data_IF_161567057760
#
_entry.id   IF_161567057760
#
_cell.length_a   1.000
_cell.length_b   1.000
_cell.length_c   1.000
_cell.angle_alpha   90.00
_cell.angle_beta   90.00
_cell.angle_gamma   90.00
#
_symmetry.space_group_name_H-M   'P 1'
#
loop_
_entity.id
_entity.type
_entity.pdbx_description
1 polymer ?
#
# COMPACT_ATOMS: atom_id res chain seq x y z
N UNK A 1 0.84 -14.72 -9.86
CA UNK A 1 0.96 -13.74 -8.42
C UNK A 1 1.46 -12.44 -9.56
N UNK A 2 0.71 -11.25 -9.24
CA UNK A 2 1.42 -10.33 -9.41
C UNK A 2 2.44 -9.30 -8.92
N UNK A 3 2.22 -9.61 -7.51
CA UNK A 3 2.68 -9.12 -6.38
C UNK A 3 4.07 -9.44 -5.65
N UNK A 4 4.34 -9.12 -4.43
CA UNK A 4 5.22 -9.81 -3.75
C UNK A 4 4.81 -10.78 -3.11
N UNK A 5 5.76 -12.16 -2.85
CA UNK A 5 5.27 -13.14 -2.38
C UNK A 5 5.23 -13.03 -0.79
N UNK A 6 5.71 -12.38 -0.39
CA UNK A 6 5.86 -12.52 1.20
C UNK A 6 5.84 -10.54 1.93
N UNK A 7 6.46 -10.04 2.88
CA UNK A 7 6.45 -9.10 3.86
C UNK A 7 8.01 -8.74 4.22
N UNK A 8 8.60 -9.88 3.87
CA UNK A 8 10.27 -9.94 4.12
C UNK A 8 10.71 -9.33 3.62
N UNK A 9 12.46 -9.32 3.19
CA UNK A 9 13.41 -8.51 2.67
C UNK A 9 13.27 -8.21 1.22
N UNK A 10 14.06 -7.14 1.06
CA UNK A 10 13.47 -6.49 -0.41
C UNK A 10 14.33 -7.02 -1.62
N UNK A 11 12.94 -7.15 -2.88
CA UNK A 11 13.05 -7.72 -3.78
C UNK A 11 13.72 -7.21 -4.89
N UNK A 12 15.20 -7.06 -5.41
CA UNK A 12 15.68 -6.23 -6.23
C UNK A 12 15.46 -6.41 -7.83
N UNK A 13 14.32 -7.45 -7.86
CA UNK A 13 13.69 -7.09 -9.39
C UNK A 13 12.50 -6.08 -9.36
N UNK A 14 12.58 -5.23 -8.00
CA UNK A 14 11.52 -4.15 -8.12
C UNK A 14 12.02 -3.17 -8.63
N UNK A 15 11.62 -2.09 -8.68
CA UNK A 15 11.86 -0.59 -8.55
C UNK A 15 11.89 -0.04 -6.91
N UNK A 16 12.95 0.32 -6.15
CA UNK A 16 13.36 0.67 -5.17
C UNK A 16 12.80 2.38 -4.80
N UNK A 17 11.77 2.61 -3.94
CA UNK A 17 11.88 4.31 -4.18
C UNK A 17 12.50 4.36 -3.01
N UNK A 18 13.80 4.51 -2.60
CA UNK A 18 14.70 5.08 -2.44
C UNK A 18 15.43 6.62 -2.70
N UNK A 19 14.68 6.84 -3.66
CA UNK A 19 15.02 7.77 -4.42
C UNK A 19 14.10 8.65 -5.71
N UNK A 20 13.65 9.51 -6.07
CA UNK A 20 13.08 10.40 -6.91
C UNK A 20 12.73 9.62 -8.31
N UNK A 21 11.23 8.83 -8.10
CA UNK A 21 10.76 8.06 -9.44
C UNK A 21 10.00 9.06 -10.78
N UNK A 22 10.22 8.51 -11.74
CA UNK A 22 9.27 9.63 -12.88
C UNK A 22 8.73 8.44 -13.48
N UNK A 23 7.34 8.56 -13.47
CA UNK A 23 5.79 8.19 -13.81
C UNK A 23 5.46 9.14 -14.79
N UNK A 24 5.16 8.26 -15.92
CA UNK A 24 4.32 8.58 -17.03
C UNK A 24 3.31 8.14 -17.20
N UNK A 25 2.48 8.90 -17.27
CA UNK A 25 0.58 8.66 -17.31
C UNK A 25 0.57 8.43 -18.39
N UNK A 26 -0.41 7.82 -19.28
CA UNK A 26 -0.63 7.71 -20.97
C UNK A 26 -2.19 7.73 -20.88
N UNK A 27 -2.88 8.09 -21.29
CA UNK A 27 -4.58 8.55 -21.58
C UNK A 27 -4.98 7.68 -22.69
N UNK A 28 -5.85 6.38 -22.65
CA UNK A 28 -6.14 5.56 -23.63
C UNK A 28 -7.77 5.87 -24.27
N UNK A 29 -7.74 6.29 -25.65
CA UNK A 29 -9.33 6.11 -25.68
C UNK A 29 -9.52 5.30 -26.60
N UNK A 30 -10.57 4.80 -26.93
CA UNK A 30 -11.32 3.81 -28.18
C UNK A 30 -11.99 4.23 -28.93
N UNK A 31 -11.81 3.20 -29.92
CA UNK A 31 -12.63 3.81 -31.20
C UNK A 31 -14.57 3.45 -31.15
N UNK A 32 -15.01 2.99 -30.06
CA UNK A 32 -16.04 2.97 -29.62
C UNK A 32 -16.71 3.85 -28.38
N UNK A 33 -15.86 4.69 -28.29
CA UNK A 33 -16.19 6.16 -27.15
C UNK A 33 -15.56 7.14 -27.33
N UNK A 34 -16.31 8.17 -26.66
CA UNK A 34 -16.15 8.97 -26.95
C UNK A 34 -15.59 10.07 -25.45
N UNK A 35 -14.28 10.35 -24.82
CA UNK A 35 -14.19 10.77 -23.71
C UNK A 35 -15.09 11.99 -23.47
N UNK A 36 -15.26 12.31 -22.39
CA UNK A 36 -16.18 13.37 -21.92
C UNK A 36 -14.99 14.44 -21.04
N UNK A 37 -14.16 13.55 -20.47
CA UNK A 37 -13.28 14.50 -19.19
C UNK A 37 -11.76 14.30 -20.34
N UNK A 38 -11.11 15.22 -20.16
CA UNK A 38 -9.48 15.74 -20.79
C UNK A 38 -8.86 15.04 -19.73
N UNK A 39 -7.53 14.60 -20.70
CA UNK A 39 -6.48 13.81 -19.59
C UNK A 39 -6.21 14.67 -18.31
N UNK A 40 -6.08 16.08 -18.62
CA UNK A 40 -5.61 16.86 -17.39
C UNK A 40 -6.73 16.56 -16.31
N UNK A 41 -8.14 16.42 -16.31
CA UNK A 41 -8.94 16.18 -15.39
C UNK A 41 -8.91 15.06 -14.93
N UNK A 42 -8.71 13.83 -15.57
CA UNK A 42 -8.21 12.53 -15.10
C UNK A 42 -6.78 12.46 -14.09
N UNK A 43 -5.82 13.14 -14.58
CA UNK A 43 -4.45 13.26 -13.95
C UNK A 43 -4.74 14.24 -12.58
N UNK A 44 -5.58 15.06 -12.11
CA UNK A 44 -6.01 15.95 -11.14
C UNK A 44 -6.59 14.90 -10.38
N UNK A 45 -7.25 13.90 -10.88
CA UNK A 45 -7.97 12.75 -9.84
C UNK A 45 -6.90 12.38 -8.67
N UNK A 46 -5.89 11.76 -9.43
CA UNK A 46 -4.75 11.13 -8.87
C UNK A 46 -3.30 11.75 -8.63
N UNK A 47 -3.17 12.94 -8.87
CA UNK A 47 -2.11 13.59 -8.52
C UNK A 47 -2.55 15.14 -8.13
N UNK A 48 -2.05 16.02 -7.02
CA UNK A 48 -0.72 15.52 -6.57
C UNK A 48 -0.96 14.54 -5.00
N UNK A 49 -2.38 14.12 -5.02
CA UNK A 49 -2.60 13.25 -3.66
C UNK A 49 -1.81 12.07 -3.22
N UNK A 50 -1.52 11.20 -4.89
CA UNK A 50 -0.95 10.50 -4.79
C UNK A 50 0.45 10.57 -4.17
N UNK A 51 1.32 11.27 -4.97
CA UNK A 51 2.53 12.52 -4.66
C UNK A 51 2.77 12.67 -3.15
N UNK A 52 1.88 13.02 -2.72
CA UNK A 52 2.15 13.75 -1.41
C UNK A 52 1.70 12.67 -0.18
N UNK A 53 0.96 11.11 -0.65
CA UNK A 53 0.85 10.05 0.03
C UNK A 53 1.95 9.48 0.39
N UNK A 54 2.92 9.22 -1.04
CA UNK A 54 4.14 8.96 -0.40
C UNK A 54 5.56 9.55 0.05
N UNK A 55 5.07 10.85 -0.30
CA UNK A 55 6.38 11.64 0.18
C UNK A 55 6.02 11.99 2.15
N UNK A 56 4.71 12.14 2.18
CA UNK A 56 4.67 11.82 3.98
C UNK A 56 4.98 10.30 4.43
N UNK A 57 4.27 8.93 3.75
CA UNK A 57 4.48 7.55 3.97
C UNK A 57 6.44 7.64 3.95
N UNK A 58 7.26 8.29 3.46
CA UNK A 58 8.75 7.81 3.42
C UNK A 58 9.44 8.74 3.96
N UNK A 59 8.71 10.09 5.04
CA UNK A 59 9.34 10.96 5.57
C UNK A 59 10.26 12.12 4.42
N UNK A 60 9.62 12.07 3.26
CA UNK A 60 10.26 13.29 2.30
C UNK A 60 11.59 12.19 1.90
N UNK A 61 11.91 11.05 2.05
CA UNK A 61 13.15 10.26 1.14
C UNK A 61 12.93 9.71 0.14
N UNK A 62 10.91 9.55 -0.34
CA UNK A 62 10.81 9.48 -2.04
C UNK A 62 10.37 10.39 -2.85
N UNK A 63 10.34 11.19 -3.35
CA UNK A 63 8.82 11.83 -4.33
C UNK A 63 9.01 10.69 -5.67
N UNK A 64 7.37 10.55 -6.30
CA UNK A 64 6.62 10.08 -6.90
C UNK A 64 6.58 11.54 -7.65
N UNK A 65 7.32 11.57 -9.23
CA UNK A 65 7.06 12.64 -10.11
C UNK A 65 6.39 12.18 -11.08
N UNK A 66 5.13 12.72 -11.18
CA UNK A 66 3.99 12.57 -12.50
C UNK A 66 4.29 13.15 -13.80
N UNK A 67 4.34 12.27 -14.63
CA UNK A 67 4.14 13.42 -15.88
C UNK A 67 3.06 12.95 -16.99
N UNK A 68 2.03 13.52 -16.43
CA UNK A 68 0.95 13.24 -17.42
C UNK A 68 0.92 13.54 -18.95
N UNK A 69 0.44 12.44 -19.72
CA UNK A 69 0.36 13.11 -21.13
C UNK A 69 -0.57 14.07 -21.17
N UNK A 70 -0.77 14.84 -22.05
CA UNK A 70 -2.06 16.01 -22.27
C UNK A 70 -2.82 15.24 -23.34
N UNK A 71 -2.46 14.32 -24.32
CA UNK A 71 -3.28 14.12 -25.33
C UNK A 71 -3.46 12.79 -25.24
N UNK A 72 -5.02 12.18 -25.96
CA UNK A 72 -5.29 10.84 -25.88
C UNK A 72 -4.50 10.28 -26.72
N UNK A 73 -4.36 8.92 -26.59
CA UNK A 73 -3.78 8.22 -27.41
C UNK A 73 -4.92 7.28 -27.95
N UNK A 74 -4.71 6.84 -29.09
CA UNK A 74 -5.98 5.94 -29.69
C UNK A 74 -5.56 5.05 -29.81
N UNK A 75 -6.35 3.74 -29.34
CA UNK A 75 -6.15 2.32 -29.00
C UNK A 75 -6.74 1.88 -30.48
N UNK A 76 -6.03 1.31 -31.05
CA UNK A 76 -6.00 0.69 -32.58
C UNK A 76 -7.64 -0.34 -32.53
N UNK A 77 -7.96 -1.04 -31.21
CA UNK A 77 -9.35 -1.47 -31.16
C UNK A 77 -10.45 -0.98 -29.94
N UNK A 78 -11.52 -1.52 -30.35
CA UNK A 78 -12.95 -1.40 -29.09
C UNK A 78 -12.38 -1.44 -28.02
N UNK A 79 -13.09 -0.65 -26.97
CA UNK A 79 -12.92 -1.09 -25.74
C UNK A 79 -12.71 -2.77 -25.44
N UNK A 80 -14.38 -2.99 -26.16
CA UNK A 80 -15.09 -4.05 -25.34
C UNK A 80 -14.28 -5.12 -26.05
N UNK A 81 -13.11 -5.17 -27.13
CA UNK A 81 -12.67 -6.23 -28.07
C UNK A 81 -11.26 -6.98 -26.68
N UNK A 82 -10.81 -5.80 -26.22
CA UNK A 82 -9.60 -6.21 -24.84
C UNK A 82 -10.59 -7.03 -23.44
N UNK A 83 -11.71 -7.36 -23.91
CA UNK A 83 -12.40 -8.36 -22.83
C UNK A 83 -11.87 -7.44 -21.08
N UNK A 84 -11.75 -5.95 -20.83
CA UNK A 84 -10.75 -6.03 -19.25
C UNK A 84 -11.82 -6.11 -18.56
N UNK A 85 -11.80 -7.25 -17.37
CA UNK A 85 -12.69 -7.05 -16.18
C UNK A 85 -11.51 -7.55 -15.19
N UNK A 86 -12.15 -7.72 -13.85
CA UNK A 86 -11.42 -8.25 -12.65
C UNK A 86 -10.73 -9.55 -12.98
N UNK A 87 -10.96 -10.75 -13.68
CA UNK A 87 -10.26 -11.65 -13.78
C UNK A 87 -10.32 -11.76 -15.34
N UNK A 88 -8.90 -10.93 -15.91
CA UNK A 88 -8.79 -10.61 -16.80
C UNK A 88 -7.69 -11.98 -17.69
N UNK A 89 -8.42 -12.06 -18.51
CA UNK A 89 -7.26 -13.11 -19.66
C UNK A 89 -6.03 -12.61 -19.72
N UNK A 90 -5.07 -13.49 -19.70
CA UNK A 90 -4.04 -13.33 -20.21
C UNK A 90 -3.49 -12.59 -21.01
N UNK A 91 -3.81 -13.32 -22.10
CA UNK A 91 -3.51 -13.10 -23.54
C UNK A 91 -4.46 -12.08 -24.03
N UNK A 92 -5.32 -11.59 -23.70
CA UNK A 92 -6.09 -10.34 -23.80
C UNK A 92 -5.44 -9.19 -23.23
N UNK A 93 -5.01 -9.42 -21.54
CA UNK A 93 -4.16 -8.58 -20.95
C UNK A 93 -3.14 -8.12 -22.02
N UNK A 94 -2.56 -9.11 -22.38
CA UNK A 94 -1.17 -9.17 -22.95
C UNK A 94 -1.07 -8.42 -24.68
N UNK A 95 -2.54 -8.22 -25.23
CA UNK A 95 -2.93 -7.58 -26.11
C UNK A 95 -3.07 -6.48 -26.10
N UNK A 96 -3.85 -6.07 -24.79
CA UNK A 96 -4.35 -4.31 -24.52
C UNK A 96 -2.42 -3.68 -24.13
N UNK A 97 -2.02 -4.10 -23.24
CA UNK A 97 -0.96 -3.91 -23.44
C UNK A 97 0.28 -3.13 -24.09
N UNK A 98 0.36 -4.59 -24.84
CA UNK A 98 1.29 -4.25 -26.21
C UNK A 98 0.49 -2.89 -27.13
N UNK A 99 -1.06 -3.11 -27.50
CA UNK A 99 -1.31 -2.26 -28.03
C UNK A 99 -1.17 -0.87 -27.75
N UNK A 100 -1.59 -1.04 -26.33
CA UNK A 100 -1.31 0.53 -25.66
C UNK A 100 0.48 1.25 -25.61
N UNK A 101 1.65 0.62 -25.63
CA UNK A 101 2.68 0.95 -25.79
C UNK A 101 2.96 1.19 -27.04
N UNK A 102 2.78 0.29 -27.83
CA UNK A 102 2.79 0.83 -29.42
C UNK A 102 2.30 2.00 -29.77
N UNK A 103 1.25 1.86 -29.60
CA UNK A 103 -0.01 3.49 -29.56
C UNK A 103 1.11 4.77 -29.10
N UNK A 104 1.84 4.46 -27.75
CA UNK A 104 2.25 5.53 -27.24
C UNK A 104 3.78 5.81 -27.62
N UNK A 105 4.37 5.11 -28.41
CA UNK A 105 5.51 5.12 -27.93
C UNK A 105 5.84 6.03 -29.75
N UNK A 106 5.15 6.63 -30.58
CA UNK A 106 5.72 8.02 -31.28
C UNK A 106 5.30 9.14 -30.31
N UNK A 107 5.01 9.13 -29.33
CA UNK A 107 4.64 10.31 -28.43
C UNK A 107 5.18 10.34 -27.06
N UNK A 108 6.15 9.12 -26.55
CA UNK A 108 6.25 9.05 -25.24
C UNK A 108 7.83 8.10 -25.70
N UNK A 109 8.73 8.84 -25.07
CA UNK A 109 9.86 8.23 -24.83
C UNK A 109 10.11 7.37 -23.12
N UNK A 110 9.62 5.88 -23.48
CA UNK A 110 9.88 5.50 -21.83
C UNK A 110 10.98 5.15 -21.71
N UNK A 111 12.17 5.27 -22.12
CA UNK A 111 13.62 5.42 -21.29
C UNK A 111 13.88 6.20 -20.11
N UNK A 112 12.84 7.48 -20.20
CA UNK A 112 12.68 8.61 -19.51
C UNK A 112 12.23 8.30 -17.79
N UNK A 113 11.36 7.10 -17.63
CA UNK A 113 10.39 6.50 -16.67
C UNK A 113 10.79 5.75 -16.12
N UNK A 114 10.30 5.17 -14.76
CA UNK A 114 10.74 4.20 -14.30
C UNK A 114 9.38 3.43 -13.79
N UNK A 115 8.18 4.44 -14.42
CA UNK A 115 6.75 3.85 -13.80
C UNK A 115 5.76 3.73 -14.80
N UNK A 116 4.76 3.16 -15.63
CA UNK A 116 3.92 3.28 -16.37
C UNK A 116 2.42 3.11 -15.99
N UNK A 117 2.01 4.37 -15.89
CA UNK A 117 0.34 4.37 -15.63
C UNK A 117 -0.26 4.74 -17.52
N UNK A 118 -1.34 3.37 -17.35
CA UNK A 118 -2.44 3.43 -18.37
C UNK A 118 -3.58 3.50 -18.34
N UNK A 119 -3.71 5.14 -18.22
CA UNK A 119 -5.43 5.53 -17.78
C UNK A 119 -6.11 5.16 -19.28
N UNK A 120 -7.50 4.42 -18.79
CA UNK A 120 -8.52 3.84 -19.55
C UNK A 120 -9.70 5.12 -20.04
N UNK A 121 -9.89 5.56 -20.76
CA UNK A 121 -11.27 6.22 -21.02
C UNK A 121 -12.08 6.00 -19.71
N UNK A 122 -12.63 6.13 -19.26
CA UNK A 122 -14.02 5.64 -17.97
C UNK A 122 -15.09 5.35 -18.97
N UNK A 123 -15.55 6.58 -19.91
CA UNK A 123 -16.30 6.18 -20.47
C UNK A 123 -16.54 5.07 -21.61
N UNK A 124 -15.82 4.53 -21.76
CA UNK A 124 -15.64 3.37 -22.68
C UNK A 124 -16.53 1.97 -22.19
N UNK A 125 -17.64 1.33 -23.01
CA UNK A 125 -18.37 0.15 -22.25
C UNK A 125 -17.59 -0.63 -22.31
N UNK A 126 -16.41 -1.09 -22.92
CA UNK A 126 -15.43 -2.21 -22.26
C UNK A 126 -14.72 -1.94 -20.87
N UNK A 127 -14.59 -0.87 -20.74
CA UNK A 127 -13.96 -0.92 -19.31
C UNK A 127 -14.31 -0.87 -17.93
N UNK A 128 -13.94 -1.99 -16.93
CA UNK A 128 -14.70 -2.61 -15.70
C UNK A 128 -13.52 -2.13 -14.98
N UNK A 129 -13.93 -0.60 -13.81
CA UNK A 129 -13.67 -0.05 -12.62
C UNK A 129 -12.89 -1.09 -11.99
N UNK A 130 -13.45 -2.18 -12.11
CA UNK A 130 -13.15 -3.46 -10.95
C UNK A 130 -11.12 -4.39 -11.10
N UNK A 131 -10.79 -3.72 -12.90
CA UNK A 131 -9.74 -4.02 -13.20
C UNK A 131 -8.62 -3.84 -12.98
N UNK A 132 -8.72 -2.42 -12.25
CA UNK A 132 -7.76 -1.59 -12.14
C UNK A 132 -6.55 -2.15 -11.03
N UNK A 133 -5.61 -2.29 -11.59
CA UNK A 133 -4.43 -3.53 -11.13
C UNK A 133 -2.84 -2.96 -11.49
N UNK A 134 -1.93 -3.30 -10.84
CA UNK A 134 -0.80 -3.92 -11.97
C UNK A 134 -0.57 -4.69 -12.08
N UNK A 135 0.89 -4.96 -13.30
CA UNK A 135 0.59 -5.73 -14.21
C UNK A 135 2.11 -6.32 -14.37
N UNK A 136 2.85 -7.30 -13.73
CA UNK A 136 4.13 -7.90 -13.58
C UNK A 136 4.12 -8.39 -14.88
N UNK A 137 5.34 -8.37 -15.72
CA UNK A 137 4.95 -9.03 -17.09
C UNK A 137 6.48 -9.70 -16.75
N UNK A 138 6.09 -11.14 -16.71
CA UNK A 138 7.32 -11.96 -16.91
C UNK A 138 7.94 -12.00 -17.96
N UNK A 139 7.73 -11.76 -19.33
CA UNK A 139 8.40 -11.31 -20.23
C UNK A 139 8.38 -9.62 -20.42
N UNK A 140 9.41 -9.06 -20.53
CA UNK A 140 8.93 -7.28 -20.64
C UNK A 140 8.58 -7.05 -22.04
N UNK A 141 7.65 -5.27 -22.23
CA UNK A 141 7.79 -5.02 -23.36
C UNK A 141 8.49 -4.27 -23.64
N UNK A 142 9.35 -3.95 -25.06
CA UNK A 142 10.53 -2.99 -24.91
C UNK A 142 10.26 -2.11 -26.19
N UNK A 143 9.90 -1.10 -25.64
CA UNK A 143 10.39 0.44 -26.31
C UNK A 143 10.89 1.36 -25.64
N UNK A 144 11.90 2.40 -26.79
CA UNK A 144 12.33 3.13 -26.62
C UNK A 144 14.05 2.09 -26.10
N UNK A 145 14.40 1.17 -26.09
CA UNK A 145 15.72 0.41 -26.10
C UNK A 145 15.59 0.09 -24.08
N UNK A 146 14.12 0.19 -23.51
CA UNK A 146 13.97 -0.10 -22.45
C UNK A 146 13.22 -0.80 -22.15
N UNK A 147 13.14 -2.04 -21.20
CA UNK A 147 12.29 -3.05 -20.40
C UNK A 147 10.96 -2.51 -19.59
N UNK A 148 10.10 -2.92 -20.00
CA UNK A 148 8.85 -2.70 -19.29
C UNK A 148 8.60 -3.60 -18.73
N UNK A 149 8.53 -3.48 -17.45
CA UNK A 149 8.40 -4.70 -16.86
C UNK A 149 7.13 -4.78 -15.97
N UNK A 150 6.50 -3.97 -15.52
CA UNK A 150 5.71 -3.56 -15.03
C UNK A 150 4.93 -2.16 -15.34
N UNK A 151 3.13 -2.35 -14.98
CA UNK A 151 2.70 -1.34 -15.78
C UNK A 151 1.14 -1.29 -14.84
N UNK A 152 0.77 -0.31 -14.06
CA UNK A 152 -0.30 0.15 -13.83
C UNK A 152 -1.39 0.48 -14.72
N UNK A 153 -2.41 -0.66 -15.00
CA UNK A 153 -3.59 -0.31 -15.62
C UNK A 153 -4.72 0.33 -14.68
N UNK A 154 -5.05 1.38 -15.16
CA UNK A 154 -6.36 2.11 -14.12
C UNK A 154 -7.30 2.25 -15.36
N UNK A 155 -8.48 1.83 -14.58
CA UNK A 155 -10.16 1.57 -15.14
C UNK A 155 -10.66 2.36 -14.43
N UNK A 156 -10.44 2.99 -13.24
CA UNK A 156 -11.37 4.10 -12.39
C UNK A 156 -12.10 4.65 -13.06
N UNK A 157 -13.48 4.70 -12.48
CA UNK A 157 -14.51 6.14 -12.88
C UNK A 157 -13.76 7.20 -12.53
N UNK A 158 -14.87 8.45 -12.83
CA UNK A 158 -14.59 10.09 -12.63
C UNK A 158 -15.91 10.17 -11.80
N UNK A 159 -15.24 10.61 -10.57
CA UNK A 159 -14.17 10.47 -9.52
C UNK A 159 -13.38 9.01 -9.85
N UNK A 160 -12.45 8.57 -9.40
CA UNK A 160 -12.06 7.57 -9.09
C UNK A 160 -12.10 7.01 -7.35
N UNK A 161 -11.90 5.82 -6.83
CA UNK A 161 -11.96 5.41 -5.47
C UNK A 161 -10.68 6.04 -4.86
N UNK A 162 -10.86 6.98 -4.08
CA UNK A 162 -9.75 7.62 -3.45
C UNK A 162 -8.76 6.03 -2.87
N UNK A 163 -7.17 6.90 -2.82
CA UNK A 163 -5.94 5.93 -2.67
C UNK A 163 -6.01 4.83 -3.41
N UNK A 164 -6.74 4.81 -4.68
CA UNK A 164 -6.40 3.69 -5.44
C UNK A 164 -5.10 3.21 -6.36
N UNK A 165 -4.80 4.62 -6.59
CA UNK A 165 -3.18 4.74 -7.70
C UNK A 165 -2.00 4.70 -6.60
N UNK A 166 -2.24 4.91 -5.02
CA UNK A 166 -1.21 4.59 -3.76
C UNK A 166 -1.14 3.06 -3.85
N UNK A 167 -2.42 2.64 -3.63
CA UNK A 167 -2.40 1.33 -3.62
C UNK A 167 -1.46 0.90 -4.50
N UNK A 168 -1.92 0.83 -6.09
CA UNK A 168 -1.71 -0.24 -6.90
C UNK A 168 0.07 0.11 -7.66
N UNK A 169 0.35 1.15 -7.05
CA UNK A 169 1.77 1.81 -6.86
C UNK A 169 2.66 1.16 -5.72
N UNK A 170 1.49 0.84 -4.62
CA UNK A 170 2.89 0.40 -3.76
C UNK A 170 3.40 -1.34 -3.65
N UNK A 171 2.30 -1.93 -5.28
CA UNK A 171 2.48 -2.92 -5.89
C UNK A 171 3.51 -3.28 -7.08
N UNK A 172 3.89 -1.63 -7.42
CA UNK A 172 4.77 -1.88 -8.10
C UNK A 172 6.68 -1.59 -7.51
N UNK A 173 6.30 -1.55 -5.60
CA UNK A 173 7.50 -1.48 -4.85
C UNK A 173 7.77 -2.66 -4.45
N UNK A 174 7.18 -3.67 -4.47
CA UNK A 174 6.97 -4.90 -4.19
C UNK A 174 6.18 -5.11 -2.87
N UNK A 175 5.05 -4.53 -2.54
CA UNK A 175 4.19 -4.90 -1.19
C UNK A 175 2.97 -5.50 -1.63
N UNK A 176 2.81 -6.86 -1.11
CA UNK A 176 1.39 -7.38 -1.15
C UNK A 176 0.41 -7.00 -0.57
N UNK A 177 -1.02 -7.77 -1.59
CA UNK A 177 -2.38 -7.51 -0.78
C UNK A 177 -2.02 -8.03 0.55
N UNK A 178 -2.50 -6.90 1.60
CA UNK A 178 -2.69 -7.59 2.62
C UNK A 178 -4.45 -7.69 3.69
N UNK A 179 -5.43 -7.82 2.08
CA UNK A 179 -6.93 -8.08 2.07
C UNK A 179 -6.76 -9.39 2.30
N UNK A 180 -7.42 -10.07 3.45
CA UNK A 180 -8.15 -11.30 2.97
C UNK A 180 -8.65 -11.59 1.32
N UNK A 181 -8.78 -12.79 0.80
CA UNK A 181 -9.04 -13.01 -0.72
C UNK A 181 -9.73 -14.36 -0.18
N UNK A 182 -10.79 -14.90 0.09
CA UNK A 182 -11.53 -15.72 0.32
C UNK A 182 -11.53 -17.22 -0.85
N UNK A 183 -11.06 -18.09 -0.66
CA UNK A 183 -11.28 -18.64 -1.86
C UNK A 183 -12.54 -19.16 -2.73
N UNK A 184 -13.72 -18.56 -1.82
CA UNK A 184 -15.00 -19.10 -2.52
C UNK A 184 -15.65 -17.75 -2.70
N UNK A 185 -14.89 -16.74 -2.69
CA UNK A 185 -15.36 -15.16 -2.71
C UNK A 185 -16.63 -14.96 -1.76
N UNK A 186 -16.63 -15.73 -0.78
CA UNK A 186 -17.43 -15.44 0.58
C UNK A 186 -16.84 -15.00 1.49
N UNK A 187 -17.34 -13.39 2.48
CA UNK A 187 -16.51 -13.40 4.14
C UNK A 187 -15.93 -11.59 3.66
N UNK A 188 -15.86 -11.56 4.38
CA UNK A 188 -15.10 -9.55 4.60
C UNK A 188 -13.39 -9.85 4.39
N UNK A 189 -13.12 -9.20 3.11
CA UNK A 189 -11.72 -8.67 2.57
C UNK A 189 -11.48 -7.89 3.57
N UNK A 190 -11.31 -7.35 4.59
CA UNK A 190 -10.61 -6.63 5.44
C UNK A 190 -10.52 -6.84 6.37
N UNK A 191 -10.81 -8.59 6.88
CA UNK A 191 -10.19 -8.99 8.12
C UNK A 191 -9.09 -8.69 8.35
N UNK A 192 -7.93 -8.81 8.31
CA UNK A 192 -6.66 -9.36 8.30
C UNK A 192 -6.18 -7.82 8.53
N UNK A 193 -6.52 -6.90 8.39
CA UNK A 193 -5.54 -5.64 8.78
C UNK A 193 -6.96 -3.96 9.12
N UNK A 194 -8.12 -4.68 8.69
CA UNK A 194 -9.09 -2.96 8.47
C UNK A 194 -8.63 -2.13 7.80
N UNK A 195 -8.32 -1.07 9.06
CA UNK A 195 -8.14 0.20 7.90
C UNK A 195 -6.52 0.52 8.28
N UNK A 196 -5.98 0.11 8.72
CA UNK A 196 -4.58 0.47 8.82
C UNK A 196 -2.87 0.59 8.38
N UNK A 197 -3.64 -0.18 6.80
CA UNK A 197 -2.56 0.01 5.79
C UNK A 197 -3.37 0.11 4.19
N UNK A 198 -3.16 0.87 3.64
CA UNK A 198 -3.84 1.22 2.06
C UNK A 198 -3.19 -0.28 1.30
N UNK A 199 -2.47 -1.48 1.44
CA UNK A 199 -2.22 -2.32 0.89
C UNK A 199 -3.40 -3.59 1.54
N UNK A 200 -4.07 -3.42 2.54
CA UNK A 200 -5.12 -3.66 3.13
C UNK A 200 -6.37 -2.97 2.54
N UNK A 201 -6.72 -2.03 2.62
CA UNK A 201 -8.13 -1.25 1.70
C UNK A 201 -7.85 -0.04 1.57
N UNK A 202 -8.49 0.55 0.38
CA UNK A 202 -7.58 2.28 -0.46
C UNK A 202 -8.71 2.85 0.79
N UNK A 203 -10.01 2.53 1.13
CA UNK A 203 -10.45 2.93 2.22
C UNK A 203 -10.61 2.96 3.30
N UNK A 204 -9.51 2.32 4.24
CA UNK A 204 -9.06 2.85 5.82
C UNK A 204 -9.10 4.02 5.52
N UNK A 205 -9.50 4.21 7.49
CA UNK A 205 -9.20 5.43 7.92
C UNK A 205 -7.46 5.96 8.15
N UNK A 206 -6.71 5.06 8.42
CA UNK A 206 -5.15 4.93 8.60
C UNK A 206 -4.59 4.52 7.87
N UNK A 207 -4.57 5.14 5.97
CA UNK A 207 -4.34 4.12 5.08
C UNK A 207 -2.44 4.23 5.05
N UNK A 208 -1.75 4.96 5.88
CA UNK A 208 -0.54 5.34 6.13
C UNK A 208 0.26 3.87 6.47
N UNK A 209 1.55 3.31 5.00
CA UNK A 209 1.88 2.17 5.19
C UNK A 209 2.71 0.87 6.74
N UNK A 210 2.20 0.06 7.31
CA UNK A 210 2.97 -0.06 8.30
C UNK A 210 4.38 0.11 8.38
N UNK A 211 4.52 -0.05 9.94
CA UNK A 211 6.06 0.43 10.22
C UNK A 211 7.09 -0.60 9.50
N UNK A 212 6.79 -1.73 9.46
CA UNK A 212 7.27 -2.99 8.45
C UNK A 212 7.47 -2.57 7.24
N UNK A 213 6.24 -2.30 6.57
CA UNK A 213 6.53 -2.09 4.89
C UNK A 213 7.69 -0.79 4.88
N UNK A 214 7.42 0.51 5.39
CA UNK A 214 8.37 1.12 5.28
C UNK A 214 9.51 1.15 5.89
N UNK A 215 10.14 0.25 6.80
CA UNK A 215 11.56 -0.60 7.25
C UNK A 215 11.96 -1.80 5.48
N UNK A 216 11.02 -2.33 5.11
CA UNK A 216 11.12 -2.99 3.96
C UNK A 216 11.32 -2.13 2.48
N UNK A 217 10.91 -1.08 2.74
CA UNK A 217 11.01 0.27 1.53
C UNK A 217 12.50 0.34 1.99
N UNK A 218 12.87 0.89 2.65
CA UNK A 218 14.32 1.35 3.60
C UNK A 218 14.18 2.77 3.70
N UNK A 219 12.81 3.06 4.23
CA UNK A 219 12.73 4.26 4.68
C UNK A 219 12.69 4.71 6.28
N UNK A 220 12.76 3.28 6.59
CA UNK A 220 13.51 3.28 8.27
C UNK A 220 14.13 3.26 8.26
N UNK A 221 15.65 3.57 8.86
CA UNK A 221 16.82 3.27 8.93
C UNK A 221 16.69 2.41 10.54
N UNK A 222 17.78 1.90 10.81
CA UNK A 222 18.13 0.94 11.50
C UNK A 222 18.00 1.35 13.02
N UNK A 223 18.29 3.00 12.89
CA UNK A 223 17.94 3.52 14.04
C UNK A 223 16.57 3.54 14.56
N UNK A 224 15.61 3.37 13.50
CA UNK A 224 14.04 3.84 14.02
C UNK A 224 13.44 2.24 13.49
N UNK A 225 14.57 1.18 14.24
CA UNK A 225 13.66 0.12 14.04
C UNK A 225 14.61 -0.64 15.57
N UNK A 226 13.73 -1.44 16.52
CA UNK A 226 14.26 -1.77 17.78
C UNK A 226 13.66 -3.57 17.74
N UNK A 227 14.95 -4.28 17.78
CA UNK A 227 14.94 -5.46 17.61
C UNK A 227 14.85 -6.24 19.53
N UNK A 228 13.48 -6.56 20.00
CA UNK A 228 13.58 -7.10 20.89
C UNK A 228 13.98 -8.07 21.41
N UNK A 229 14.62 -8.35 22.47
CA UNK A 229 15.13 -9.72 22.51
C UNK A 229 14.62 -9.91 24.24
N UNK A 230 14.59 -9.46 25.28
CA UNK A 230 14.46 -9.43 26.48
C UNK A 230 13.42 -8.21 26.47
N UNK A 231 13.28 -7.76 28.22
CA UNK A 231 12.18 -6.58 28.79
C UNK A 231 12.70 -5.72 28.42
N UNK A 232 12.00 -4.99 27.63
CA UNK A 232 12.71 -3.78 27.54
C UNK A 232 11.25 -2.47 27.43
N UNK A 233 11.65 -1.07 27.73
CA UNK A 233 11.25 0.57 27.90
C UNK A 233 11.24 0.98 26.63
N UNK A 234 10.47 1.19 25.74
CA UNK A 234 10.65 1.66 24.48
C UNK A 234 9.44 2.58 24.15
N UNK A 235 10.38 4.15 23.69
CA UNK A 235 9.15 4.83 23.40
C UNK A 235 9.28 4.85 21.64
N UNK A 236 7.76 4.92 21.01
CA UNK A 236 7.38 4.62 19.87
C UNK A 236 6.96 6.02 19.34
N UNK A 237 7.59 6.54 18.77
CA UNK A 237 7.04 7.96 17.65
C UNK A 237 5.70 7.24 16.82
N UNK A 238 4.97 8.47 16.87
CA UNK A 238 3.78 7.75 15.38
C UNK A 238 4.24 7.36 14.28
N UNK A 239 4.10 6.26 13.48
CA UNK A 239 4.64 5.75 12.45
C UNK A 239 4.29 7.46 11.01
N UNK A 240 3.02 7.80 10.96
CA UNK A 240 2.68 8.82 10.21
C UNK A 240 2.96 10.26 10.68
N UNK A 241 3.43 10.58 11.96
CA UNK A 241 4.23 11.45 11.93
C UNK A 241 5.61 12.48 11.47
N UNK A 242 5.33 13.37 10.76
CA UNK A 242 6.58 13.91 10.29
C UNK A 242 7.87 14.33 11.57
N UNK A 243 8.93 13.47 11.15
CA UNK A 243 9.99 14.33 11.87
C UNK A 243 10.05 15.33 12.33
N UNK A 244 10.83 16.09 13.43
CA UNK A 244 11.26 17.33 13.25
C UNK A 244 12.30 17.56 12.28
N UNK A 245 12.05 19.13 12.14
CA UNK A 245 13.10 19.53 11.42
C UNK A 245 14.66 19.42 11.83
N UNK A 246 15.09 18.34 11.24
CA UNK A 246 16.95 18.25 11.35
C UNK A 246 16.93 17.29 12.11
N UNK A 247 15.32 16.72 13.21
CA UNK A 247 16.09 15.72 13.77
C UNK A 247 15.78 14.05 13.76
N UNK A 248 16.20 13.15 14.46
CA UNK A 248 15.56 11.85 14.35
C UNK A 248 14.47 11.70 14.15
N UNK A 249 14.20 10.53 13.41
CA UNK A 249 12.92 9.20 13.37
C UNK A 249 12.71 8.95 14.77
N UNK A 250 13.36 8.78 15.59
CA UNK A 250 13.23 8.10 16.55
C UNK A 250 12.59 7.04 16.28
N UNK A 251 11.98 5.84 17.37
CA UNK A 251 12.07 4.39 17.21
C UNK A 251 10.56 4.48 16.49
N UNK A 252 9.56 4.03 15.39
CA UNK A 252 8.96 3.88 15.37
C UNK A 252 8.16 2.38 14.72
N UNK A 253 9.36 1.68 14.84
CA UNK A 253 8.89 -0.42 14.74
C UNK A 253 9.79 -1.09 16.03
N UNK A 254 9.32 -1.39 16.84
CA UNK A 254 9.77 -2.65 17.67
C UNK A 254 9.38 -4.16 17.26
N UNK A 255 10.19 -4.69 17.04
CA UNK A 255 10.26 -6.03 16.16
C UNK A 255 10.41 -7.56 17.63
N UNK A 256 9.25 -8.22 17.83
CA UNK A 256 10.05 -9.33 18.40
C UNK A 256 9.90 -10.43 17.58
N UNK A 257 11.12 -11.19 17.55
CA UNK A 257 10.78 -12.92 16.69
C UNK A 257 9.56 -13.78 17.79
N UNK A 258 9.00 -14.29 16.83
CA UNK A 258 8.30 -15.02 17.26
C UNK A 258 8.70 -16.75 16.56
N UNK A 259 8.99 -16.75 15.90
CA UNK A 259 9.56 -18.30 14.95
C UNK A 259 10.98 -17.65 13.80
N UNK A 260 11.28 -18.29 12.94
CA UNK A 260 11.87 -18.72 11.94
C UNK A 260 11.30 -17.37 10.56
N UNK A 261 10.31 -17.59 9.92
CA UNK A 261 9.90 -16.49 9.28
C UNK A 261 8.66 -15.86 9.91
N UNK A 262 8.62 -15.27 11.41
CA UNK A 262 7.67 -14.81 11.66
C UNK A 262 8.18 -13.88 13.45
N UNK A 263 6.84 -12.56 13.51
CA UNK A 263 7.51 -12.15 14.19
C UNK A 263 6.32 -11.14 14.44
N UNK A 264 5.95 -10.61 15.91
CA UNK A 264 5.87 -9.27 16.44
C UNK A 264 5.76 -8.15 15.90
N UNK A 265 5.23 -7.40 15.77
CA UNK A 265 5.37 -5.76 15.22
C UNK A 265 4.60 -4.88 15.91
N UNK A 266 5.65 -4.49 17.01
CA UNK A 266 4.87 -3.13 17.19
C UNK A 266 4.95 -1.79 17.15
N UNK A 267 4.06 -0.82 16.83
CA UNK A 267 4.12 0.17 16.59
C UNK A 267 3.22 1.10 16.98
N UNK A 268 3.36 2.57 16.52
CA UNK A 268 2.13 3.77 17.49
C UNK A 268 1.28 4.34 16.30
N UNK A 269 0.24 4.70 16.18
CA UNK A 269 -0.95 5.37 15.29
C UNK A 269 -1.42 6.14 16.33
N UNK A 270 -1.35 7.42 15.20
CA UNK A 270 -1.74 8.65 16.06
C UNK A 270 -2.58 9.38 14.35
N UNK A 271 -3.69 10.43 14.55
CA UNK A 271 -4.48 10.88 13.90
C UNK A 271 -3.48 12.20 13.00
N UNK A 272 -2.09 12.01 12.35
CA UNK A 272 -1.40 12.50 11.67
C UNK A 272 -0.77 12.31 10.48
N UNK A 273 -0.58 13.11 9.29
CA UNK A 273 -0.31 12.67 7.97
C UNK A 273 -1.20 12.17 7.53
N UNK A 274 -0.80 10.83 6.97
CA UNK A 274 -1.84 10.04 6.12
C UNK A 274 -2.64 9.21 6.74
N UNK A 275 -2.57 9.00 8.16
CA UNK A 275 -3.53 8.65 9.34
C UNK A 275 -4.53 10.26 9.96
N UNK A 276 -4.51 10.94 9.22
CA UNK A 276 -5.44 12.14 10.17
C UNK A 276 -6.73 12.09 10.40
N UNK A 277 -7.61 10.91 9.55
CA UNK A 277 -8.72 10.20 9.95
C UNK A 277 -9.12 9.53 10.88
N UNK A 278 -8.20 8.66 11.20
CA UNK A 278 -7.71 7.59 12.04
C UNK A 278 -9.16 7.48 13.21
N UNK A 279 -10.07 5.80 13.25
CA UNK A 279 -10.50 5.90 13.95
C UNK A 279 -10.15 5.95 16.23
N UNK A 280 -8.85 5.54 16.05
CA UNK A 280 -7.99 5.37 17.31
C UNK A 280 -6.92 5.51 17.25
N UNK A 281 -6.43 6.22 18.52
CA UNK A 281 -4.77 6.49 18.12
C UNK A 281 -4.41 5.45 19.38
N UNK A 282 -3.45 4.78 19.77
CA UNK A 282 -2.57 4.14 20.39
C UNK A 282 -1.35 3.29 19.90
N UNK A 283 -1.17 1.71 20.36
CA UNK A 283 -0.02 1.31 19.94
C UNK A 283 -0.53 -0.11 19.57
N UNK A 284 -0.44 -0.30 18.18
CA UNK A 284 -0.88 -1.25 17.35
C UNK A 284 -0.04 -2.63 17.19
N UNK A 285 -0.85 -3.50 17.33
CA UNK A 285 0.06 -4.95 17.09
C UNK A 285 0.05 -6.03 16.62
N UNK A 286 0.54 -6.10 15.57
CA UNK A 286 0.14 -7.28 14.22
C UNK A 286 1.41 -8.50 14.08
N UNK A 287 0.92 -9.12 13.47
CA UNK A 287 1.25 -10.55 13.54
C UNK A 287 1.93 -10.17 11.69
N UNK A 288 3.49 -10.86 12.26
CA UNK A 288 4.36 -10.66 10.33
C UNK A 288 4.61 -12.38 10.10
N UNK A 289 4.09 -12.71 9.21
CA UNK A 289 4.49 -14.04 8.61
C UNK A 289 5.54 -13.82 6.91
N UNK A 290 6.41 -13.92 6.87
CA UNK A 290 7.26 -13.37 5.92
C UNK A 290 6.97 -14.36 4.70
N UNK A 291 6.85 -16.10 4.96
CA UNK A 291 6.21 -16.29 3.64
C UNK A 291 4.90 -16.61 3.27
N UNK A 292 3.82 -16.01 3.90
CA UNK A 292 2.35 -16.03 3.36
C UNK A 292 2.35 -15.18 2.09
N UNK A 293 1.48 -15.69 1.56
CA UNK A 293 1.74 -15.04 0.40
C UNK A 293 0.27 -13.89 0.61
N UNK A 294 0.25 -13.05 -1.01
CA UNK A 294 -0.56 -12.09 -0.63
C UNK A 294 -1.51 -12.47 -1.12
N UNK A 295 -2.73 -11.57 -0.24
CA UNK A 295 -4.44 -11.96 0.23
C UNK A 295 -4.39 -13.25 0.93
N UNK A 296 -3.24 -13.72 1.44
CA UNK A 296 -3.22 -14.91 2.72
C UNK A 296 -2.79 -14.51 4.14
N UNK A 297 -3.03 -13.51 4.47
CA UNK A 297 -2.44 -13.12 5.63
C UNK A 297 -0.87 -12.82 5.79
N UNK A 298 -0.41 -11.92 5.06
CA UNK A 298 1.24 -11.88 5.62
C UNK A 298 1.19 -11.17 6.34
N UNK A 299 0.50 -9.86 7.00
CA UNK A 299 0.32 -9.18 8.00
C UNK A 299 -1.22 -9.45 8.52
N UNK A 300 -1.67 -9.83 10.05
CA UNK A 300 -2.51 -9.84 10.36
C UNK A 300 -2.65 -8.71 11.74
N UNK A 301 -3.31 -7.77 11.92
CA UNK A 301 -3.20 -7.12 13.07
C UNK A 301 -4.33 -7.84 14.39
N UNK A 302 -3.31 -7.95 15.39
CA UNK A 302 -4.03 -8.13 16.55
C UNK A 302 -5.52 -7.56 16.96
N UNK A 303 -6.54 -8.06 17.29
CA UNK A 303 -8.01 -7.13 18.45
C UNK A 303 -7.60 -7.03 18.97
N UNK A 304 -7.38 -6.05 19.79
CA UNK A 304 -6.59 -6.24 21.64
C UNK A 304 -7.81 -5.74 22.87
N UNK A 305 -9.16 -5.66 21.61
CA UNK A 305 -10.55 -5.46 22.22
C UNK A 305 -10.84 -6.05 21.61
N UNK A 306 -11.17 -7.85 21.43
CA UNK A 306 -12.34 -8.34 20.79
C UNK A 306 -13.81 -8.32 21.04
N UNK A 307 -14.61 -7.65 22.67
CA UNK A 307 -15.91 -7.75 22.77
C UNK A 307 -16.23 -6.30 21.98
N UNK A 308 -14.98 -5.45 21.77
CA UNK A 308 -15.43 -3.96 21.44
C UNK A 308 -15.47 -3.93 19.61
N UNK A 309 -16.37 -3.09 19.20
CA UNK A 309 -16.28 -2.46 17.86
C UNK A 309 -15.65 -0.85 17.97
N UNK A 310 -15.53 -0.11 16.69
CA UNK A 310 -15.57 1.20 16.56
C UNK A 310 -15.94 1.63 15.59
N UNK A 311 -15.89 3.39 15.22
CA UNK A 311 -16.33 3.97 14.22
C UNK A 311 -17.11 3.24 12.83
N UNK A 312 -18.46 2.57 13.04
CA UNK A 312 -18.93 1.45 12.26
C UNK A 312 -19.30 1.91 11.07
N UNK A 313 -19.55 3.60 11.10
CA UNK A 313 -20.07 4.16 9.91
C UNK A 313 -18.85 4.65 8.97
N UNK A 314 -17.78 4.68 9.03
CA UNK A 314 -16.92 4.88 8.49
C UNK A 314 -15.41 3.68 8.22
N UNK A 315 -15.27 2.95 9.19
CA UNK A 315 -13.99 1.65 9.35
C UNK A 315 -14.56 0.60 8.37
N UNK A 316 -13.81 0.38 7.58
CA UNK A 316 -14.00 -0.73 6.59
C UNK A 316 -14.50 -1.83 7.13
N UNK A 317 -13.38 -2.18 8.55
CA UNK A 317 -13.79 -3.47 9.51
C UNK A 317 -13.89 -3.09 10.76
N UNK A 318 -15.12 -2.36 11.73
CA UNK A 318 -14.94 -1.84 13.04
C UNK A 318 -14.28 -3.05 14.17
N UNK A 319 -14.01 -4.69 14.09
CA UNK A 319 -14.10 -5.10 14.92
C UNK A 319 -12.15 -4.35 15.15
N UNK A 320 -12.14 -4.63 14.00
CA UNK A 320 -10.65 -3.85 13.76
C UNK A 320 -10.20 -2.71 14.03
N UNK A 321 -11.16 -1.77 14.33
CA UNK A 321 -11.19 -0.39 14.08
C UNK A 321 -10.92 0.68 15.44
N UNK A 322 -10.72 0.06 16.53
CA UNK A 322 -10.23 -0.13 17.95
C UNK A 322 -8.88 -0.99 18.82
N UNK A 323 -8.78 -1.31 17.14
CA UNK A 323 -7.52 -2.66 17.60
C UNK A 323 -6.07 -1.69 18.64
N UNK A 324 -5.77 -0.47 18.43
CA UNK A 324 -4.91 -0.25 19.18
C UNK A 324 -4.55 -0.05 20.57
N UNK A 325 -4.12 -0.26 21.61
CA UNK A 325 -3.90 -0.25 23.33
C UNK A 325 -3.59 1.58 23.26
N UNK A 326 -4.36 1.77 24.50
CA UNK A 326 -4.46 3.10 24.70
C UNK A 326 -3.34 2.89 26.37
N UNK A 327 -3.03 4.14 26.83
CA UNK A 327 -2.16 4.46 27.92
C UNK A 327 -2.76 3.23 29.74
N UNK A 328 -2.43 2.67 29.84
CA UNK A 328 -2.80 1.83 30.92
C UNK A 328 -3.07 0.45 30.61
N UNK A 329 -3.38 -0.11 29.22
CA UNK A 329 -3.68 -0.95 28.60
C UNK A 329 -2.72 -1.88 28.67
N UNK A 330 -3.29 -3.57 28.83
CA UNK A 330 -2.03 -4.73 28.64
C UNK A 330 -2.61 -5.90 27.52
N UNK A 331 -1.55 -6.33 26.49
CA UNK A 331 -2.11 -7.00 25.40
C UNK A 331 -1.19 -8.41 25.63
N UNK A 332 -1.90 -9.38 26.20
CA UNK A 332 -0.36 -10.65 26.11
C UNK A 332 -1.12 -11.52 25.13
N UNK A 333 0.28 -11.59 24.28
CA UNK A 333 0.13 -12.61 22.64
C UNK A 333 -0.59 -13.95 23.16
N UNK A 334 -1.28 -14.37 22.46
CA UNK A 334 -1.57 -16.02 22.05
C UNK A 334 -0.34 -16.65 21.92
N UNK A 335 -0.43 -18.20 22.81
CA UNK A 335 0.99 -18.85 22.42
C UNK A 335 1.27 -20.02 24.14
N UNK A 336 1.93 -20.80 23.98
CA UNK A 336 2.32 -21.52 24.64
C UNK A 336 3.12 -20.71 26.04
N UNK A 337 3.10 -21.10 27.52
CA UNK A 337 4.22 -20.51 28.59
C UNK A 337 5.65 -20.40 27.92
N UNK A 338 6.26 -19.22 27.75
CA UNK A 338 7.61 -19.30 27.58
C UNK A 338 7.81 -18.86 25.99
N UNK A 339 6.89 -18.47 25.10
CA UNK A 339 6.26 -17.59 23.59
C UNK A 339 5.69 -16.86 23.47
N UNK A 340 4.98 -16.25 24.77
CA UNK A 340 4.01 -14.89 24.96
C UNK A 340 4.95 -13.68 25.05
N UNK A 341 4.48 -12.73 24.51
CA UNK A 341 4.92 -11.06 24.43
C UNK A 341 3.41 -10.47 25.43
N UNK A 342 4.28 -9.95 26.50
CA UNK A 342 3.16 -8.88 27.11
C UNK A 342 3.88 -7.42 26.78
N UNK A 343 2.54 -6.70 26.13
CA UNK A 343 3.20 -5.23 25.86
C UNK A 343 2.17 -4.31 26.61
N UNK A 344 2.98 -3.18 27.03
CA UNK A 344 1.82 -2.31 27.99
C UNK A 344 2.31 -1.20 28.15
N UNK A 345 1.11 -0.57 27.63
CA UNK A 345 1.37 0.83 27.43
C UNK A 345 1.71 2.23 28.67
N UNK A 346 2.32 2.80 29.31
CA UNK A 346 2.65 3.29 29.88
C UNK A 346 2.08 4.44 30.41
N UNK A 347 2.51 5.31 29.35
CA UNK A 347 2.71 6.58 29.27
C UNK A 347 2.47 7.46 28.08
N UNK A 348 1.97 8.41 27.32
CA UNK A 348 2.03 9.04 26.45
C UNK A 348 2.69 10.80 26.33
N UNK A 349 3.79 11.03 25.87
CA UNK A 349 4.76 11.68 25.72
C UNK A 349 4.14 13.31 25.51
N UNK A 350 4.39 14.30 26.16
CA UNK A 350 3.57 15.56 25.57
C UNK A 350 3.80 15.77 23.70
N UNK A 351 5.08 15.26 23.55
CA UNK A 351 5.46 15.13 22.20
C UNK A 351 4.19 14.47 21.13
N UNK A 352 3.85 13.18 21.50
CA UNK A 352 2.72 12.35 21.33
C UNK A 352 3.15 11.11 21.01
N UNK A 353 4.39 10.78 21.62
CA UNK A 353 5.13 9.65 21.76
C UNK A 353 4.21 8.64 22.39
N UNK A 354 4.54 6.84 22.42
CA UNK A 354 3.88 6.43 23.68
C UNK A 354 5.12 5.31 24.11
N UNK A 355 4.90 5.54 25.58
CA UNK A 355 6.22 4.30 26.08
C UNK A 355 5.34 3.33 26.36
N UNK A 356 6.02 2.27 26.35
CA UNK A 356 5.80 0.90 25.80
C UNK A 356 6.82 0.19 26.57
N UNK A 357 6.08 -0.65 27.59
CA UNK A 357 6.87 -2.31 27.91
C UNK A 357 6.65 -3.12 27.29
N UNK A 358 7.67 -3.85 26.82
CA UNK A 358 7.29 -5.63 26.13
C UNK A 358 8.46 -6.30 26.70
N UNK A 359 7.48 -7.26 27.64
CA UNK A 359 8.04 -8.39 27.72
C UNK A 359 8.13 -9.30 27.11
N UNK A 360 9.54 -10.06 26.88
CA UNK A 360 9.67 -11.28 26.21
C UNK A 360 9.52 -12.51 27.27
N UNK A 361 9.31 -13.78 26.90
CA UNK A 361 9.07 -14.77 28.21
C UNK A 361 10.76 -15.58 27.92
#
# INVERSE_FOLDING_TARGET
>A
AHHSLGVDSWNSAYPRPDRNLDAVMIFLSFPDSVPRNSPDELAADHFPATSRFFERASYGKFALRPHPQRQWVPMPKASTAYGIRRDWDSARRGAYLRDAVTAADPAVDFSRYDIVYLVADPDASGVDADATKVVNLDRPLTADGTDIKRVVTVFERHPPDRNVLAHETGHVFDLADLYHRPADGKGDWDTYVGDWDVMGSQFGLSPDLFAWHKWKLGWLDRAAVRCVQKTELITLEPVAAAPSPGGSLGTRLAVVRTGEDTALAIEARASTGNDESTCTEGVLLYRVRAETASGSGPIEVLDTHPDSEACWDESVYPPLADAPLVVGETFTTPGAPGERTRVEVRDRTRTGAWTVKITTA
#
